data_IF_395930212564
#
_entry.id   IF_395930212564
#
_cell.length_a   1.000
_cell.length_b   1.000
_cell.length_c   1.000
_cell.angle_alpha   90.00
_cell.angle_beta   90.00
_cell.angle_gamma   90.00
#
_symmetry.space_group_name_H-M   'P 1'
#
loop_
_entity.id
_entity.type
_entity.pdbx_description
1 polymer ?
#
# COMPACT_ATOMS: atom_id res chain seq x y z
N UNK A 1 -4.98 12.12 -22.10
CA UNK A 1 -5.44 12.77 -21.06
C UNK A 1 -4.35 12.03 -19.57
N UNK A 2 -4.22 13.21 -18.88
CA UNK A 2 -3.64 12.87 -17.48
C UNK A 2 -4.24 12.71 -16.74
N UNK A 3 -4.53 11.59 -15.89
CA UNK A 3 -5.06 11.42 -14.36
C UNK A 3 -4.52 11.95 -13.36
N UNK A 4 -4.64 13.31 -13.16
CA UNK A 4 -4.57 14.49 -12.09
C UNK A 4 -4.08 13.21 -11.07
N UNK A 5 -4.94 12.66 -10.26
CA UNK A 5 -5.54 12.27 -9.03
C UNK A 5 -4.20 11.17 -9.27
N UNK A 6 -4.08 10.12 -10.01
CA UNK A 6 -3.07 9.27 -9.99
C UNK A 6 -1.56 10.26 -10.12
N UNK A 7 -1.35 10.98 -10.76
CA UNK A 7 0.15 11.45 -10.51
C UNK A 7 0.39 11.96 -9.29
N UNK A 8 -0.58 12.89 -8.49
CA UNK A 8 -0.47 13.44 -7.27
C UNK A 8 -0.52 12.50 -6.70
N UNK A 9 -0.97 11.31 -6.34
CA UNK A 9 -1.00 10.08 -5.22
C UNK A 9 1.02 9.80 -6.05
N UNK A 10 1.09 9.19 -7.01
CA UNK A 10 2.48 8.71 -7.24
C UNK A 10 3.49 9.81 -6.68
N UNK A 11 3.27 10.90 -6.86
CA UNK A 11 4.04 12.41 -6.55
C UNK A 11 4.13 12.08 -4.73
N UNK A 12 2.94 11.39 -4.16
CA UNK A 12 3.32 11.42 -2.62
C UNK A 12 3.95 10.08 -2.15
N UNK A 13 3.38 9.38 -2.47
CA UNK A 13 4.20 8.27 -2.50
C UNK A 13 5.65 8.12 -2.70
N UNK A 14 6.43 8.62 -3.83
CA UNK A 14 7.45 9.09 -3.99
C UNK A 14 8.27 9.68 -2.99
N UNK A 15 7.90 10.96 -2.39
CA UNK A 15 8.14 11.69 -1.64
C UNK A 15 8.04 11.36 -0.21
N UNK A 16 7.26 10.30 0.35
CA UNK A 16 6.92 9.02 1.76
C UNK A 16 8.14 8.37 1.19
N UNK A 17 8.26 7.01 0.11
CA UNK A 17 9.83 6.71 0.01
C UNK A 17 10.91 7.08 0.29
N UNK A 18 10.95 8.64 -0.04
CA UNK A 18 12.30 8.81 0.17
C UNK A 18 12.60 9.16 1.73
N UNK A 19 11.71 9.07 2.62
CA UNK A 19 11.90 9.14 4.01
C UNK A 19 12.12 7.87 5.11
N UNK A 20 11.03 6.92 3.94
CA UNK A 20 10.36 5.92 4.85
C UNK A 20 10.58 4.66 3.79
N UNK A 21 11.71 3.77 4.52
CA UNK A 21 12.41 3.04 3.86
C UNK A 21 12.32 1.20 4.73
N UNK A 22 11.98 0.60 4.44
CA UNK A 22 11.84 -1.09 5.26
C UNK A 22 12.92 -1.76 4.82
N UNK A 23 13.24 -2.08 6.23
CA UNK A 23 14.28 -3.15 6.27
C UNK A 23 13.71 -4.93 6.85
N UNK A 24 14.63 -5.58 6.75
CA UNK A 24 14.05 -7.15 7.25
C UNK A 24 13.25 -6.83 8.89
N UNK A 25 14.04 -5.80 9.55
CA UNK A 25 13.60 -5.88 11.23
C UNK A 25 12.02 -5.30 10.68
N UNK A 26 12.17 -3.79 10.26
CA UNK A 26 11.33 -2.78 10.54
C UNK A 26 10.81 -2.72 8.55
N UNK A 27 9.70 -3.60 8.52
CA UNK A 27 9.49 -3.83 6.71
C UNK A 27 8.71 -2.51 6.04
N UNK A 28 8.11 -2.07 5.74
CA UNK A 28 7.29 -1.13 5.31
C UNK A 28 5.63 -1.03 4.79
N UNK A 29 5.01 -1.39 5.12
CA UNK A 29 3.28 -1.44 5.24
C UNK A 29 3.45 -0.41 3.54
N UNK A 30 2.70 -0.99 3.05
CA UNK A 30 2.32 -0.11 1.29
C UNK A 30 1.19 -0.64 1.77
N UNK A 31 -0.20 0.38 1.43
CA UNK A 31 -1.34 0.34 1.47
C UNK A 31 -1.95 0.93 -0.16
N UNK A 32 -2.58 0.50 -0.88
CA UNK A 32 -3.30 1.09 -1.78
C UNK A 32 -5.18 0.56 -1.63
N UNK A 33 -6.07 1.57 -2.00
CA UNK A 33 -7.25 1.62 -1.68
C UNK A 33 -7.63 2.46 -2.79
N UNK A 34 -9.00 1.27 -3.50
CA UNK A 34 -9.86 1.41 -4.16
C UNK A 34 -11.08 1.81 -4.00
N UNK A 35 -12.22 2.27 -5.06
CA UNK A 35 -13.27 2.47 -4.75
C UNK A 35 -14.20 1.37 -4.25
N UNK A 36 -13.82 -0.07 -3.96
CA UNK A 36 -14.31 -1.32 -4.06
C UNK A 36 -13.42 -1.33 -3.16
N UNK A 37 -12.21 -1.88 -3.11
CA UNK A 37 -11.54 -2.67 -2.04
C UNK A 37 -10.22 -2.48 -1.42
N UNK A 38 -9.59 -2.62 -0.55
CA UNK A 38 -7.76 -2.10 -0.08
C UNK A 38 -7.54 -3.41 -0.22
N UNK A 39 -5.75 -3.08 -0.31
CA UNK A 39 -5.13 -4.21 -0.16
C UNK A 39 -3.81 -3.55 0.76
N UNK A 40 -3.20 -4.41 0.89
CA UNK A 40 -1.92 -4.17 2.33
C UNK A 40 -1.19 -5.39 1.83
N UNK A 41 0.46 -4.21 2.07
CA UNK A 41 1.73 -5.37 1.70
C UNK A 41 2.65 -4.94 2.52
N UNK A 42 3.29 -6.05 3.03
CA UNK A 42 4.34 -5.84 3.88
C UNK A 42 5.64 -5.96 3.25
N UNK A 43 6.57 -5.12 2.81
CA UNK A 43 7.60 -5.27 2.33
C UNK A 43 9.08 -4.81 3.30
N UNK A 44 9.47 -5.78 2.20
CA UNK A 44 11.41 -5.67 2.68
C UNK A 44 11.97 -5.01 1.44
N UNK A 45 12.11 -4.10 1.58
CA UNK A 45 12.90 -2.75 0.71
C UNK A 45 14.49 -3.18 -0.01
N UNK A 46 15.09 -3.59 1.31
CA UNK A 46 16.63 -4.01 1.10
C UNK A 46 16.84 -5.72 -0.02
N UNK A 47 15.61 -6.37 0.46
CA UNK A 47 15.56 -7.50 -0.52
C UNK A 47 14.92 -7.46 -1.56
N UNK A 48 14.25 -6.55 -1.50
CA UNK A 48 12.73 -6.00 -2.79
C UNK A 48 11.81 -7.17 -2.31
N UNK A 49 11.88 -7.70 -1.50
CA UNK A 49 10.61 -8.99 -1.35
C UNK A 49 9.33 -8.50 -0.12
N UNK A 50 8.55 -8.76 -0.86
CA UNK A 50 7.08 -8.65 -0.10
C UNK A 50 6.94 -9.73 0.82
N UNK A 51 7.02 -9.70 1.85
CA UNK A 51 7.01 -10.63 3.12
C UNK A 51 5.42 -11.21 3.55
N UNK A 52 4.41 -10.71 3.69
CA UNK A 52 3.26 -10.51 3.92
C UNK A 52 2.13 -9.42 2.76
N UNK A 53 1.11 -10.26 2.43
CA UNK A 53 -0.35 -9.61 1.79
C UNK A 53 -1.99 -9.78 2.18
N UNK A 54 -2.53 -8.54 2.90
CA UNK A 54 -3.61 -8.47 3.00
C UNK A 54 -4.59 -8.36 2.07
N UNK A 55 -6.07 -8.39 1.64
CA UNK A 55 -6.88 -7.61 1.05
C UNK A 55 -8.39 -8.11 1.71
N UNK A 56 -9.55 -6.76 1.21
CA UNK A 56 -10.77 -7.26 1.81
C UNK A 56 -11.45 -7.64 0.53
N UNK A 57 -10.95 -8.44 -0.28
CA UNK A 57 -11.93 -9.42 -1.79
C UNK A 57 -12.17 -10.19 -1.36
N UNK A 58 -11.99 -11.12 -0.18
CA UNK A 58 -12.37 -12.03 0.12
C UNK A 58 -13.36 -12.16 1.36
N UNK A 59 -12.81 -11.07 1.95
CA UNK A 59 -13.57 -11.21 3.82
C UNK A 59 -15.28 -11.31 3.37
N UNK A 60 -15.93 -11.88 3.83
CA UNK A 60 -17.23 -11.93 4.06
C UNK A 60 -17.91 -10.65 4.61
N UNK A 61 -18.49 -9.86 4.01
CA UNK A 61 -18.93 -8.49 5.01
C UNK A 61 -19.86 -8.41 6.43
N UNK A 62 -19.29 -8.67 7.42
CA UNK A 62 -19.78 -8.20 8.57
C UNK A 62 -19.55 -6.57 7.88
N UNK A 63 -20.69 -6.09 7.93
CA UNK A 63 -20.84 -4.79 8.23
C UNK A 63 -19.62 -3.78 7.87
N UNK A 64 -19.45 -3.02 6.66
CA UNK A 64 -18.23 -2.12 6.57
C UNK A 64 -18.30 -0.82 7.82
N UNK A 65 -17.50 -0.56 8.44
CA UNK A 65 -17.03 -0.05 9.31
C UNK A 65 -16.42 0.83 9.17
N UNK A 66 -16.03 2.25 8.37
CA UNK A 66 -15.69 3.01 8.29
C UNK A 66 -17.06 4.65 7.96
#
# INVERSE_FOLDING_TARGET
MKNIKIEKRNRLKKKIRSKIFGTSEKPRLSVFRSNKFIYAQLIDDEKGMTLASASDVKINKGKKHF
#
